data_IF_624253702366
#
_entry.id   IF_624253702366
#
_cell.length_a   1.000
_cell.length_b   1.000
_cell.length_c   1.000
_cell.angle_alpha   90.00
_cell.angle_beta   90.00
_cell.angle_gamma   90.00
#
_symmetry.space_group_name_H-M   'P 1'
#
loop_
_entity.id
_entity.type
_entity.pdbx_description
1 polymer ?
#
# COMPACT_ATOMS: atom_id res chain seq x y z
N UNK A 1 0.07 30.82 -6.67
CA UNK A 1 -0.02 30.17 -8.05
C UNK A 1 -1.25 29.93 -8.18
N UNK A 2 -1.79 29.97 -9.20
CA UNK A 2 -3.08 29.75 -9.79
C UNK A 2 -3.04 28.30 -10.56
N UNK A 3 -4.56 27.69 -10.09
CA UNK A 3 -4.68 26.32 -10.57
C UNK A 3 -4.98 26.87 -12.74
N UNK A 4 -4.20 26.16 -13.46
CA UNK A 4 -4.43 26.04 -14.84
C UNK A 4 -4.77 24.73 -14.85
N UNK A 5 -6.10 24.92 -15.03
CA UNK A 5 -6.67 23.68 -16.07
C UNK A 5 -6.03 23.30 -17.73
N UNK A 6 -5.14 22.16 -17.51
CA UNK A 6 -4.73 21.81 -18.57
C UNK A 6 -5.05 21.03 -20.22
N UNK A 7 -6.03 20.34 -19.11
CA UNK A 7 -6.33 18.90 -20.50
C UNK A 7 -7.91 18.90 -19.68
N UNK A 8 -8.67 18.50 -20.33
CA UNK A 8 -10.20 17.17 -19.80
C UNK A 8 -10.21 16.50 -21.10
N UNK A 9 -10.41 15.29 -20.35
CA UNK A 9 -10.91 14.07 -21.12
C UNK A 9 -12.11 13.38 -20.42
N UNK A 10 -12.77 12.51 -21.17
CA UNK A 10 -14.25 11.73 -20.69
C UNK A 10 -13.47 9.84 -20.43
N UNK A 11 -13.76 9.93 -19.43
CA UNK A 11 -13.53 8.44 -19.32
C UNK A 11 -14.53 7.86 -18.59
N UNK A 12 -15.41 6.75 -19.12
CA UNK A 12 -16.68 6.39 -18.73
C UNK A 12 -17.64 6.99 -18.73
N UNK A 13 -18.35 7.04 -17.53
CA UNK A 13 -19.50 8.16 -17.18
C UNK A 13 -18.55 9.23 -16.45
N UNK A 14 -17.26 9.37 -16.70
CA UNK A 14 -16.64 10.66 -15.47
C UNK A 14 -15.76 11.73 -16.95
N UNK A 15 -15.80 12.91 -15.97
CA UNK A 15 -14.63 13.96 -17.13
C UNK A 15 -13.25 13.81 -15.95
N UNK A 16 -12.22 13.50 -16.79
CA UNK A 16 -10.65 13.47 -15.88
C UNK A 16 -10.40 15.45 -16.29
N UNK A 17 -10.00 15.93 -15.39
CA UNK A 17 -9.65 17.22 -15.60
C UNK A 17 -7.98 17.23 -14.84
N UNK A 18 -7.34 17.51 -15.90
CA UNK A 18 -5.69 17.65 -15.86
C UNK A 18 -5.62 19.71 -15.38
N UNK A 19 -4.89 19.42 -13.93
CA UNK A 19 -4.23 20.67 -13.63
C UNK A 19 -2.53 20.54 -13.58
N UNK A 20 -2.39 21.76 -13.58
CA UNK A 20 -0.69 21.80 -13.22
C UNK A 20 -0.47 21.74 -11.91
N UNK A 21 -1.40 21.63 -10.79
CA UNK A 21 -0.41 21.19 -10.00
C UNK A 21 -1.73 20.38 -9.09
N UNK A 22 -1.72 19.61 -7.97
CA UNK A 22 -2.93 18.75 -7.01
C UNK A 22 -3.58 20.40 -6.79
N UNK A 23 -4.92 20.44 -6.92
CA UNK A 23 -6.24 21.30 -6.74
C UNK A 23 -6.24 20.90 -4.64
N UNK A 24 -6.31 21.96 -4.37
CA UNK A 24 -6.52 22.34 -2.77
C UNK A 24 -8.28 22.29 -2.53
N UNK A 25 -8.62 21.57 -1.61
CA UNK A 25 -10.12 21.44 -1.31
C UNK A 25 -10.54 22.65 -1.50
N UNK A 26 -10.30 24.16 -1.66
CA UNK A 26 -10.97 25.40 -2.11
C UNK A 26 -11.11 24.59 -3.52
N UNK A 27 -9.82 25.35 -3.88
CA UNK A 27 -9.95 24.79 -5.69
C UNK A 27 -10.70 23.60 -6.31
N UNK A 28 -10.57 22.89 -5.81
CA UNK A 28 -11.58 21.53 -6.07
C UNK A 28 -13.31 22.20 -5.84
N UNK A 29 -13.41 22.54 -4.61
CA UNK A 29 -14.49 23.51 -4.54
C UNK A 29 -15.40 24.18 -5.45
N UNK A 30 -14.52 25.00 -5.91
CA UNK A 30 -14.97 25.96 -6.83
C UNK A 30 -14.87 25.43 -8.78
N UNK A 31 -14.22 24.79 -8.89
CA UNK A 31 -14.16 24.12 -10.17
C UNK A 31 -15.43 23.14 -10.09
N UNK A 32 -15.97 22.54 -9.34
CA UNK A 32 -17.17 21.97 -9.12
C UNK A 32 -18.70 22.97 -9.07
N UNK A 33 -18.51 23.68 -8.11
CA UNK A 33 -19.34 25.03 -8.67
C UNK A 33 -19.71 25.13 -9.74
N UNK A 34 -18.76 25.78 -10.61
CA UNK A 34 -18.51 25.62 -12.04
C UNK A 34 -19.45 24.64 -13.12
N UNK A 35 -18.96 23.00 -12.80
CA UNK A 35 -19.19 21.68 -12.96
C UNK A 35 -20.76 22.04 -12.84
N UNK A 36 -21.18 22.28 -11.59
CA UNK A 36 -22.73 22.12 -11.55
C UNK A 36 -23.57 23.42 -11.82
N UNK A 37 -23.21 24.07 -12.52
CA UNK A 37 -23.60 25.54 -13.51
C UNK A 37 -24.03 24.89 -14.54
N UNK A 38 -22.99 24.35 -15.44
CA UNK A 38 -23.25 23.70 -16.45
C UNK A 38 -23.75 21.97 -16.97
N UNK A 39 -23.87 21.75 -15.35
CA UNK A 39 -24.54 20.14 -15.33
C UNK A 39 -25.67 20.48 -13.93
N UNK A 40 -26.59 20.99 -14.39
CA UNK A 40 -27.23 21.21 -12.91
C UNK A 40 -28.39 20.28 -12.90
N UNK A 41 -28.04 19.41 -11.71
CA UNK A 41 -28.78 18.19 -11.28
C UNK A 41 -28.30 18.20 -9.17
N UNK A 42 -29.79 19.03 -8.82
CA UNK A 42 -29.44 19.54 -7.43
C UNK A 42 -29.32 18.49 -6.43
N UNK A 43 -29.75 16.99 -7.00
CA UNK A 43 -29.77 16.20 -5.82
C UNK A 43 -28.66 14.58 -6.10
N UNK A 44 -28.00 15.03 -7.37
CA UNK A 44 -26.87 14.24 -7.60
C UNK A 44 -25.57 14.72 -6.96
N UNK A 45 -24.76 14.33 -6.02
CA UNK A 45 -23.22 14.90 -5.87
C UNK A 45 -22.22 14.61 -7.06
N UNK A 46 -21.89 15.36 -7.03
CA UNK A 46 -20.30 14.83 -8.59
C UNK A 46 -19.52 14.79 -7.81
N UNK A 47 -19.24 13.40 -7.66
CA UNK A 47 -18.20 12.39 -7.57
C UNK A 47 -16.78 13.17 -7.93
N UNK A 48 -16.10 13.33 -6.82
CA UNK A 48 -14.66 13.51 -7.65
C UNK A 48 -13.75 12.89 -6.65
N UNK A 49 -12.02 12.74 -7.59
CA UNK A 49 -11.60 12.41 -6.91
C UNK A 49 -10.17 12.66 -7.58
N UNK A 50 -8.98 13.84 -6.92
CA UNK A 50 -8.14 14.15 -7.84
C UNK A 50 -6.99 12.70 -8.03
N UNK A 51 -6.68 12.94 -9.04
CA UNK A 51 -5.58 11.56 -9.55
C UNK A 51 -4.64 11.81 -8.57
N UNK A 52 -4.38 11.66 -7.42
CA UNK A 52 -3.43 11.41 -6.37
C UNK A 52 -1.88 10.16 -6.68
N UNK A 53 -1.07 10.53 -6.92
CA UNK A 53 0.29 9.60 -6.77
C UNK A 53 0.55 9.05 -5.26
N UNK A 54 0.72 8.43 -5.14
CA UNK A 54 1.25 7.52 -3.73
C UNK A 54 2.86 8.00 -3.16
N UNK A 55 2.81 8.66 -1.96
CA UNK A 55 4.55 9.08 -1.88
C UNK A 55 4.60 8.15 -0.35
N UNK A 56 5.74 7.77 -0.18
CA UNK A 56 5.72 7.00 1.08
C UNK A 56 6.70 7.81 1.84
N UNK A 57 6.29 7.11 2.99
CA UNK A 57 7.02 8.31 4.39
C UNK A 57 7.52 7.09 5.59
N UNK A 58 7.88 7.07 6.19
CA UNK A 58 8.33 6.34 7.60
C UNK A 58 8.78 7.27 8.66
N UNK A 59 8.60 6.77 9.51
CA UNK A 59 8.41 7.83 10.85
C UNK A 59 8.83 7.03 11.99
N UNK A 60 10.43 7.24 12.49
CA UNK A 60 11.57 6.65 12.93
C UNK A 60 11.52 6.28 14.50
N UNK A 61 11.75 6.09 15.49
CA UNK A 61 11.68 5.81 16.43
C UNK A 61 10.67 5.62 17.39
N UNK A 62 9.52 5.61 17.03
CA UNK A 62 8.17 5.18 17.74
C UNK A 62 8.79 4.47 19.22
N UNK A 63 8.13 5.04 20.47
CA UNK A 63 8.21 4.19 21.42
C UNK A 63 7.60 2.94 21.04
N UNK A 64 7.94 1.71 21.33
CA UNK A 64 7.07 0.60 21.28
C UNK A 64 6.48 0.20 22.55
N UNK A 65 5.31 0.61 22.66
CA UNK A 65 4.68 -0.43 23.88
C UNK A 65 3.47 -1.57 23.28
N UNK A 66 3.98 -2.55 23.89
CA UNK A 66 2.48 -3.39 23.87
C UNK A 66 1.48 -2.91 23.81
N UNK A 67 0.24 -3.17 22.89
CA UNK A 67 -0.91 -2.54 22.65
C UNK A 67 -1.18 -1.03 22.63
N UNK A 68 0.09 -0.19 22.60
CA UNK A 68 -0.55 1.24 23.12
C UNK A 68 0.02 1.69 21.95
N UNK A 69 0.89 1.30 20.88
CA UNK A 69 1.71 1.82 20.02
C UNK A 69 1.23 3.20 18.93
N UNK A 70 0.01 2.04 18.65
CA UNK A 70 -1.36 2.57 17.93
C UNK A 70 -1.93 4.10 18.28
N UNK A 71 -2.35 3.77 19.72
CA UNK A 71 -3.25 4.83 20.00
C UNK A 71 -2.30 6.03 20.52
N UNK A 72 -1.32 5.53 21.03
CA UNK A 72 0.17 6.96 20.84
C UNK A 72 -0.13 7.48 19.65
N UNK A 73 0.31 6.98 18.53
CA UNK A 73 0.75 7.43 17.07
C UNK A 73 -0.60 8.13 16.65
N UNK A 74 -2.18 7.81 17.35
CA UNK A 74 -2.87 8.55 16.33
C UNK A 74 -3.13 9.66 17.67
N UNK A 75 -3.26 9.56 18.86
CA UNK A 75 -3.24 10.46 19.49
C UNK A 75 -2.25 11.71 19.10
N UNK A 76 -0.40 11.33 18.51
CA UNK A 76 -0.21 12.39 18.37
C UNK A 76 -0.50 12.67 17.02
N UNK A 77 -1.30 12.44 16.31
CA UNK A 77 -1.76 13.04 14.78
C UNK A 77 -2.68 13.97 15.19
N UNK A 78 -3.55 13.59 16.08
CA UNK A 78 -4.77 14.94 16.13
C UNK A 78 -4.36 16.06 17.18
N UNK A 79 -2.95 16.04 18.06
CA UNK A 79 -2.59 17.08 18.85
C UNK A 79 -1.73 18.39 17.68
N UNK A 80 -1.32 17.36 16.96
CA UNK A 80 0.55 18.07 16.81
C UNK A 80 -0.04 18.80 15.34
N UNK A 81 -0.15 19.99 15.02
CA UNK A 81 0.11 20.57 13.66
C UNK A 81 0.28 19.65 12.69
N UNK A 82 1.60 19.19 12.27
CA UNK A 82 1.99 18.62 11.49
C UNK A 82 1.43 17.30 11.64
N UNK A 83 0.92 16.20 12.70
CA UNK A 83 0.14 15.23 12.83
C UNK A 83 -1.52 15.19 12.15
N UNK A 84 -1.43 16.43 12.51
CA UNK A 84 -3.10 16.99 11.79
C UNK A 84 -3.03 16.75 10.43
N UNK A 85 -2.31 17.53 9.47
CA UNK A 85 -1.88 17.86 8.25
C UNK A 85 -2.03 16.37 7.59
N UNK A 86 -0.84 15.49 8.66
CA UNK A 86 -0.54 14.45 7.70
C UNK A 86 -1.43 13.41 7.83
N UNK A 87 -2.18 13.40 8.82
CA UNK A 87 -3.35 12.11 8.63
C UNK A 87 -4.26 12.66 7.97
N UNK A 88 -4.58 13.66 7.16
CA UNK A 88 -5.98 14.07 6.34
C UNK A 88 -5.03 13.31 5.22
N UNK A 89 -3.67 13.06 4.89
CA UNK A 89 -3.10 12.57 3.73
C UNK A 89 -2.61 11.41 3.62
N UNK A 90 -3.13 10.44 4.90
CA UNK A 90 -3.09 9.11 4.73
C UNK A 90 -3.88 8.63 4.08
N UNK A 91 -3.20 7.68 3.04
CA UNK A 91 -4.44 6.70 2.06
C UNK A 91 -4.60 4.83 2.76
N UNK A 92 -3.86 4.84 3.29
CA UNK A 92 -4.19 3.54 3.99
C UNK A 92 -3.72 3.95 5.51
N UNK A 93 -4.20 2.47 6.31
CA UNK A 93 -3.91 2.07 7.54
C UNK A 93 -2.56 2.03 7.49
N UNK A 94 -2.15 2.90 8.75
CA UNK A 94 -0.77 3.07 9.19
C UNK A 94 0.12 1.60 9.60
N UNK A 95 1.29 1.11 9.33
CA UNK A 95 2.11 0.17 9.38
C UNK A 95 2.61 -0.08 10.65
N UNK A 96 2.88 -0.60 11.34
CA UNK A 96 4.07 -0.41 12.34
C UNK A 96 4.84 -1.57 12.31
N UNK A 97 6.11 -1.24 12.70
CA UNK A 97 7.32 -2.53 12.63
C UNK A 97 8.23 -2.38 13.61
N UNK A 98 8.79 -3.73 14.26
CA UNK A 98 9.57 -3.49 15.61
C UNK A 98 11.23 -2.96 14.87
N UNK A 99 11.99 -2.13 14.98
CA UNK A 99 12.92 -1.93 14.70
C UNK A 99 14.24 -3.18 14.48
N UNK A 100 13.65 -4.19 15.81
CA UNK A 100 14.69 -5.55 15.95
C UNK A 100 13.55 -6.09 16.60
N UNK A 101 13.53 -7.42 17.15
CA UNK A 101 13.21 -8.48 17.82
C UNK A 101 13.01 -8.49 19.47
N UNK A 102 14.75 -7.48 19.51
CA UNK A 102 14.15 -7.02 21.09
C UNK A 102 14.05 -5.40 21.23
N UNK A 103 14.19 -4.64 20.00
CA UNK A 103 14.10 -2.84 20.18
C UNK A 103 12.49 -2.80 21.39
N UNK A 104 12.91 -1.36 21.89
CA UNK A 104 11.89 -0.74 22.56
C UNK A 104 11.01 0.49 21.38
N UNK A 105 11.68 0.16 20.31
CA UNK A 105 11.18 1.40 18.94
C UNK A 105 10.32 0.36 17.86
N UNK A 106 10.18 1.23 17.44
CA UNK A 106 9.43 0.96 15.99
C UNK A 106 9.49 1.97 14.89
N UNK A 107 8.94 1.59 13.41
CA UNK A 107 8.80 2.51 12.39
C UNK A 107 7.58 2.19 12.13
N UNK A 108 6.73 3.53 11.76
CA UNK A 108 5.61 3.43 11.73
C UNK A 108 5.40 3.99 9.94
N UNK A 109 4.79 2.87 8.88
CA UNK A 109 5.26 3.07 7.54
C UNK A 109 3.98 3.85 6.83
N UNK A 110 3.87 5.20 6.29
CA UNK A 110 2.75 5.85 6.23
C UNK A 110 2.87 6.08 4.41
N UNK A 111 1.65 5.88 3.90
CA UNK A 111 1.53 5.71 2.47
C UNK A 111 0.40 7.24 2.35
N UNK A 112 0.50 7.75 1.87
CA UNK A 112 0.12 9.23 1.39
C UNK A 112 -0.57 9.71 0.39
N UNK A 113 -1.64 9.95 0.08
CA UNK A 113 -2.05 10.98 -1.25
C UNK A 113 -1.46 12.12 -1.45
N UNK A 114 -0.34 12.14 -2.67
CA UNK A 114 0.59 13.07 -3.22
C UNK A 114 0.04 13.95 -4.15
N UNK A 115 0.96 14.80 -4.58
CA UNK A 115 0.92 15.33 -6.30
C UNK A 115 1.72 14.27 -6.85
N UNK A 116 1.64 14.03 -8.39
CA UNK A 116 3.34 13.38 -8.96
C UNK A 116 4.30 14.17 -8.71
N UNK A 117 4.84 15.36 -8.12
CA UNK A 117 5.99 15.77 -7.84
C UNK A 117 6.25 15.38 -6.76
N UNK A 118 5.65 14.71 -5.91
CA UNK A 118 5.93 14.34 -4.38
C UNK A 118 5.67 15.58 -3.37
N UNK A 119 5.35 16.80 -4.10
CA UNK A 119 5.22 17.82 -2.88
C UNK A 119 4.95 18.11 -1.53
N UNK A 120 3.89 17.01 -1.41
CA UNK A 120 3.26 16.64 0.24
C UNK A 120 4.15 15.87 0.87
N UNK A 121 4.87 14.96 0.29
CA UNK A 121 6.21 13.98 0.97
C UNK A 121 6.98 15.13 1.49
N UNK A 122 7.46 15.93 0.26
CA UNK A 122 8.70 16.85 0.47
C UNK A 122 8.39 17.55 1.73
N UNK A 123 7.26 18.20 1.93
CA UNK A 123 6.94 19.24 2.92
C UNK A 123 6.81 18.56 4.71
N UNK A 124 6.60 17.04 4.45
CA UNK A 124 6.90 16.01 6.00
C UNK A 124 8.23 15.95 6.37
N UNK A 125 9.06 15.50 5.09
CA UNK A 125 10.50 14.75 5.27
C UNK A 125 11.31 15.81 6.16
N UNK A 126 12.21 15.36 7.30
CA UNK A 126 12.95 16.00 8.17
C UNK A 126 11.90 17.05 8.88
N UNK A 127 10.72 16.65 9.41
CA UNK A 127 9.52 17.07 10.75
C UNK A 127 10.08 16.32 11.30
N UNK A 128 9.79 16.09 12.76
CA UNK A 128 9.17 15.68 14.00
C UNK A 128 7.86 15.18 14.24
N UNK A 129 7.59 14.55 14.93
CA UNK A 129 6.18 15.00 15.60
C UNK A 129 6.70 13.85 17.18
N UNK A 130 6.25 14.50 18.40
CA UNK A 130 6.32 13.86 19.87
C UNK A 130 5.36 12.94 20.01
N UNK A 131 5.60 11.57 20.08
CA UNK A 131 4.79 10.36 20.52
C UNK A 131 5.00 10.09 21.61
N UNK A 132 4.47 9.56 22.74
CA UNK A 132 5.00 9.26 23.51
C UNK A 132 5.90 9.89 24.76
N UNK A 133 5.99 10.88 24.13
CA UNK A 133 6.85 11.72 24.96
C UNK A 133 8.32 12.03 24.28
N UNK A 134 8.84 11.42 23.24
CA UNK A 134 9.79 11.34 22.15
C UNK A 134 9.36 11.80 20.53
N UNK A 135 10.45 12.70 20.49
CA UNK A 135 10.69 13.12 19.37
C UNK A 135 10.76 12.24 18.22
N UNK A 136 10.22 11.94 16.91
CA UNK A 136 10.02 10.81 16.15
C UNK A 136 10.14 11.40 14.52
N UNK A 137 11.02 11.13 14.13
CA UNK A 137 11.57 12.13 12.92
C UNK A 137 10.70 11.09 11.80
N UNK A 138 10.11 12.03 10.84
CA UNK A 138 9.69 11.65 9.71
C UNK A 138 10.38 11.68 8.22
N UNK A 139 10.83 10.81 7.11
CA UNK A 139 11.74 10.46 6.81
C UNK A 139 10.89 9.77 5.29
N UNK A 140 11.37 10.27 4.18
CA UNK A 140 11.24 9.85 2.68
C UNK A 140 11.80 8.37 2.87
N UNK A 141 10.57 7.40 2.21
CA UNK A 141 10.96 5.94 1.81
C UNK A 141 10.76 5.30 1.01
N UNK A 142 11.09 4.53 -0.06
CA UNK A 142 11.01 3.66 -0.94
C UNK A 142 9.65 3.30 -0.74
N UNK A 143 8.70 2.87 -1.69
CA UNK A 143 7.28 1.72 -2.02
C UNK A 143 8.07 0.50 -1.31
N UNK A 144 7.03 0.22 -0.30
CA UNK A 144 7.69 -0.75 0.72
C UNK A 144 7.09 -2.28 -0.49
N UNK A 145 8.06 -2.98 -0.69
CA UNK A 145 7.13 -3.77 -1.44
C UNK A 145 6.85 -4.96 -0.91
N UNK A 146 6.51 -5.50 0.81
CA UNK A 146 6.50 -5.95 1.59
C UNK A 146 7.75 -7.10 1.01
N UNK A 147 7.07 -8.72 1.51
CA UNK A 147 7.52 -9.99 1.33
C UNK A 147 7.84 -9.94 -0.17
N UNK A 148 8.72 -10.09 -1.05
CA UNK A 148 8.72 -10.11 -2.73
C UNK A 148 8.34 -12.00 -2.61
N UNK A 149 7.67 -12.26 -3.96
CA UNK A 149 7.21 -13.37 -4.58
C UNK A 149 8.79 -13.90 -5.55
N UNK A 150 9.01 -14.88 -4.64
CA UNK A 150 10.25 -15.29 -4.93
C UNK A 150 9.37 -16.33 -6.31
N UNK A 151 9.89 -15.44 -7.89
CA UNK A 151 9.67 -16.10 -9.36
C UNK A 151 10.39 -18.16 -9.66
N UNK A 152 11.58 -18.45 -8.59
CA UNK A 152 11.96 -19.41 -9.00
C UNK A 152 11.26 -20.43 -7.87
N UNK A 153 11.10 -20.38 -6.79
CA UNK A 153 10.56 -21.20 -5.96
C UNK A 153 8.93 -20.74 -5.31
N UNK A 154 8.19 -19.92 -5.96
CA UNK A 154 7.48 -19.14 -5.83
C UNK A 154 6.67 -19.12 -3.90
N UNK A 155 7.55 -19.03 -3.27
CA UNK A 155 7.63 -18.34 -2.13
C UNK A 155 7.56 -16.88 -1.68
N UNK A 156 7.01 -16.63 -0.54
CA UNK A 156 7.17 -14.85 -0.31
C UNK A 156 8.17 -14.92 0.39
N UNK A 157 8.59 -13.83 0.31
CA UNK A 157 9.73 -13.59 1.82
C UNK A 157 11.47 -13.51 1.38
N UNK A 158 11.44 -12.91 -0.27
CA UNK A 158 12.78 -13.17 -0.33
C UNK A 158 12.34 -13.10 -1.78
N UNK A 159 13.77 -12.30 -2.89
CA UNK A 159 13.64 -12.56 -4.20
C UNK A 159 14.61 -13.86 -4.34
N UNK A 160 14.55 -13.83 -5.81
CA UNK A 160 14.73 -14.64 -6.78
C UNK A 160 16.14 -14.80 -6.93
N UNK A 161 17.30 -13.88 -6.63
CA UNK A 161 18.92 -13.74 -6.88
C UNK A 161 19.09 -14.68 -5.61
N UNK A 162 18.50 -14.25 -4.37
CA UNK A 162 18.94 -15.11 -2.90
C UNK A 162 18.06 -16.51 -2.46
N UNK A 163 17.64 -16.89 -4.06
CA UNK A 163 16.70 -18.56 -3.91
C UNK A 163 17.66 -19.15 -3.86
N UNK A 164 17.42 -20.29 -2.78
CA UNK A 164 18.48 -21.45 -2.88
C UNK A 164 18.16 -22.97 -3.76
N UNK A 165 16.72 -22.67 -4.12
CA UNK A 165 15.29 -23.80 -4.93
C UNK A 165 16.71 -23.82 -5.92
N UNK A 166 16.69 -25.45 -6.18
CA UNK A 166 17.20 -25.89 -7.19
C UNK A 166 16.81 -25.83 -8.36
N UNK A 167 15.15 -25.48 -8.48
CA UNK A 167 14.56 -26.00 -9.92
C UNK A 167 13.22 -24.85 -9.83
N UNK A 168 12.87 -24.59 -10.78
CA UNK A 168 11.63 -23.86 -10.98
C UNK A 168 10.06 -24.78 -10.17
N UNK A 169 9.03 -23.92 -9.45
CA UNK A 169 8.13 -24.47 -8.85
C UNK A 169 7.28 -23.79 -10.08
N UNK A 170 5.80 -24.51 -10.10
CA UNK A 170 4.77 -24.27 -10.97
C UNK A 170 3.98 -22.89 -9.49
N UNK A 171 3.39 -22.17 -10.31
CA UNK A 171 2.88 -21.09 -9.23
C UNK A 171 1.45 -21.57 -8.62
N UNK A 172 0.36 -22.37 -9.45
CA UNK A 172 -0.74 -23.30 -9.10
C UNK A 172 -0.55 -23.90 -8.65
N UNK A 173 0.12 -24.98 -8.42
CA UNK A 173 0.59 -26.13 -7.72
C UNK A 173 1.68 -26.40 -6.78
N UNK A 174 2.89 -25.41 -7.11
CA UNK A 174 3.91 -25.12 -6.01
C UNK A 174 5.02 -26.62 -6.26
N UNK A 175 4.70 -27.33 -7.37
CA UNK A 175 5.30 -28.95 -7.82
C UNK A 175 6.60 -28.01 -9.02
N UNK A 176 7.52 -28.57 -9.17
CA UNK A 176 8.71 -28.52 -9.78
C UNK A 176 8.42 -28.93 -11.08
N UNK A 177 7.42 -28.05 -11.80
CA UNK A 177 7.76 -27.84 -13.52
C UNK A 177 6.61 -26.70 -13.61
N UNK A 178 7.45 -25.87 -14.90
CA UNK A 178 6.83 -24.74 -15.20
C UNK A 178 5.31 -24.30 -15.23
N UNK A 179 4.91 -23.51 -15.49
CA UNK A 179 3.32 -23.30 -15.78
C UNK A 179 2.87 -23.53 -17.06
N UNK A 180 3.59 -23.76 -18.08
CA UNK A 180 2.91 -23.77 -19.33
C UNK A 180 3.04 -25.51 -19.21
N UNK A 181 3.85 -25.79 -18.61
CA UNK A 181 4.17 -27.85 -18.32
C UNK A 181 2.79 -28.48 -17.65
N UNK A 182 2.26 -27.46 -16.35
CA UNK A 182 1.01 -27.85 -15.82
C UNK A 182 0.36 -28.77 -16.06
N UNK A 183 -0.52 -28.90 -16.91
CA UNK A 183 -1.53 -29.48 -17.94
C UNK A 183 -0.71 -31.12 -18.14
N UNK A 184 0.42 -31.10 -17.81
CA UNK A 184 1.13 -32.34 -18.57
C UNK A 184 1.93 -33.03 -16.81
N UNK A 185 2.72 -32.33 -16.51
CA UNK A 185 3.17 -32.77 -15.57
C UNK A 185 2.32 -32.86 -13.78
N UNK A 186 1.40 -32.12 -13.60
CA UNK A 186 0.26 -32.02 -12.36
C UNK A 186 -0.65 -33.19 -12.29
N UNK A 187 -0.06 -34.10 -10.98
CA UNK A 187 -1.14 -35.07 -11.11
C UNK A 187 -2.54 -34.53 -10.48
N UNK A 188 -2.62 -32.94 -10.54
CA UNK A 188 -4.39 -32.46 -9.99
C UNK A 188 -5.03 -32.59 -11.20
N UNK A 189 -4.02 -31.73 -12.10
CA UNK A 189 -5.02 -31.06 -13.25
C UNK A 189 -5.45 -32.58 -14.07
N UNK A 190 -5.19 -33.39 -14.22
CA UNK A 190 -5.25 -34.37 -14.53
C UNK A 190 -6.93 -34.93 -14.66
N UNK A 191 -7.65 -34.77 -13.06
CA UNK A 191 -8.67 -34.94 -12.18
C UNK A 191 -8.96 -33.79 -12.31
N UNK A 192 -9.16 -32.66 -12.10
CA UNK A 192 -9.22 -31.43 -11.89
C UNK A 192 -8.45 -30.09 -12.49
N UNK A 193 -8.59 -29.09 -13.53
CA UNK A 193 -7.75 -28.58 -14.33
C UNK A 193 -7.74 -27.35 -13.83
N UNK A 194 -8.96 -27.02 -12.99
CA UNK A 194 -8.35 -25.80 -11.76
C UNK A 194 -8.28 -25.81 -10.65
N UNK A 195 -7.75 -27.00 -10.19
CA UNK A 195 -6.91 -27.35 -8.60
C UNK A 195 -5.88 -26.89 -8.50
N UNK A 196 -5.87 -25.99 -7.41
CA UNK A 196 -4.66 -25.11 -7.28
C UNK A 196 -3.74 -25.57 -6.05
N UNK A 197 -2.89 -25.37 -5.63
CA UNK A 197 -2.36 -25.48 -4.12
C UNK A 197 -1.07 -24.93 -3.89
N UNK A 198 -1.45 -24.06 -3.24
CA UNK A 198 -0.31 -22.92 -2.71
C UNK A 198 0.89 -23.38 -1.68
N UNK A 199 1.91 -22.75 -2.28
CA UNK A 199 2.78 -23.42 -0.96
C UNK A 199 2.98 -22.52 -0.05
N UNK A 200 2.47 -21.33 0.01
CA UNK A 200 3.05 -20.55 0.98
C UNK A 200 1.99 -20.61 2.30
N UNK A 201 0.70 -21.05 1.95
CA UNK A 201 -0.29 -21.60 3.07
C UNK A 201 0.53 -22.38 4.52
N UNK A 202 1.24 -22.95 3.80
CA UNK A 202 1.92 -24.04 5.19
C UNK A 202 2.54 -23.06 6.15
N UNK A 203 3.31 -22.05 5.95
CA UNK A 203 4.54 -21.13 6.07
C UNK A 203 3.63 -20.10 7.37
N UNK A 204 1.95 -20.44 6.82
CA UNK A 204 1.20 -19.36 7.71
C UNK A 204 0.10 -20.30 8.69
N UNK A 205 0.48 -21.46 8.88
CA UNK A 205 -0.16 -22.18 9.89
C UNK A 205 -1.49 -22.71 9.36
N UNK A 206 -1.91 -22.53 7.94
CA UNK A 206 -2.86 -22.81 7.31
C UNK A 206 -3.27 -24.16 6.93
N UNK A 207 -4.18 -25.17 6.89
CA UNK A 207 -4.65 -25.96 6.31
C UNK A 207 -5.19 -26.32 4.99
N UNK A 208 -5.96 -25.05 4.49
CA UNK A 208 -6.54 -25.20 2.93
C UNK A 208 -5.58 -24.50 2.39
N UNK A 209 -5.32 -25.10 1.04
CA UNK A 209 -4.08 -24.65 0.44
C UNK A 209 -5.36 -24.05 -1.40
N UNK A 210 -6.17 -24.25 -1.51
CA UNK A 210 -6.70 -24.37 -2.98
C UNK A 210 -6.84 -23.18 -3.81
N UNK A 211 -5.71 -22.34 -3.87
CA UNK A 211 -5.57 -20.89 -4.50
C UNK A 211 -4.15 -20.77 -4.96
N UNK A 212 -3.72 -20.37 -5.99
CA UNK A 212 -2.37 -20.08 -6.95
C UNK A 212 -1.15 -19.53 -5.69
N UNK A 213 0.18 -19.31 -5.70
CA UNK A 213 0.92 -18.71 -5.16
C UNK A 213 0.97 -17.32 -5.07
N UNK A 214 0.32 -17.17 -6.51
CA UNK A 214 0.56 -15.90 -6.50
C UNK A 214 -1.16 -14.91 -6.22
N UNK A 215 -1.55 -15.24 -5.51
CA UNK A 215 -2.79 -14.86 -5.55
C UNK A 215 -2.88 -14.62 -4.16
N UNK A 216 -3.47 -12.87 -4.31
CA UNK A 216 -3.50 -11.69 -2.82
C UNK A 216 -4.27 -12.40 -2.28
N UNK A 217 -5.16 -13.33 -2.14
CA UNK A 217 -6.02 -13.51 -1.43
C UNK A 217 -5.19 -14.85 -0.27
N UNK A 218 -4.11 -15.10 -0.65
CA UNK A 218 -3.37 -16.19 0.34
C UNK A 218 -3.25 -15.23 1.65
N UNK A 219 -3.15 -16.08 2.65
CA UNK A 219 -2.91 -15.26 4.53
C UNK A 219 -1.19 -14.86 4.43
N UNK A 220 -0.06 -15.78 3.61
CA UNK A 220 0.86 -15.25 3.74
C UNK A 220 0.91 -13.62 2.95
N UNK A 221 -0.05 -13.43 1.75
CA UNK A 221 0.08 -12.32 1.38
C UNK A 221 -0.04 -11.24 1.97
N UNK A 222 -1.31 -11.37 2.74
CA UNK A 222 -2.56 -10.67 3.47
C UNK A 222 -1.04 -10.10 4.66
N UNK A 223 -0.80 -11.21 4.79
CA UNK A 223 0.45 -10.48 6.43
C UNK A 223 1.22 -9.97 6.10
N UNK A 224 2.09 -9.74 4.85
CA UNK A 224 3.17 -9.81 4.09
C UNK A 224 4.14 -8.57 4.90
N UNK A 225 3.77 -7.73 5.08
CA UNK A 225 3.90 -6.62 6.13
C UNK A 225 4.22 -7.08 7.79
N UNK A 226 3.51 -8.24 8.00
CA UNK A 226 3.78 -8.26 9.34
C UNK A 226 4.92 -9.08 10.09
N UNK A 227 5.66 -9.74 8.81
CA UNK A 227 6.68 -10.18 9.07
C UNK A 227 7.88 -9.15 9.70
N UNK A 228 8.61 -9.48 11.03
CA UNK A 228 9.19 -9.28 11.43
C UNK A 228 10.64 -9.52 10.52
#
# INVERSE_FOLDING_TARGET
SDVVLTHASVEGNGICIATSHVPSPAEISFVLKHVRQIFPSPNVPIGHSPITSTSYLKIVDIPHVPASSKDAFTNALSILPVGKELSITIKHAVRFMRTSAHSDTCVAWVNICDSVAGTSARSYINKTIVIGGRNCQIRGAAPWPGSALCTRCMRWGHHSSVCQSKGIRCPLCGLPHSEAAHHKYCAYSKRDPDARSCVNCSAAGKTKRDHSATDTSCPFWQNRFDRD
#
